data_IF_461895205311
#
_entry.id   IF_461895205311
#
_cell.length_a   1.000
_cell.length_b   1.000
_cell.length_c   1.000
_cell.angle_alpha   90.00
_cell.angle_beta   90.00
_cell.angle_gamma   90.00
#
_symmetry.space_group_name_H-M   'P 1'
#
loop_
_entity.id
_entity.type
_entity.pdbx_description
1 polymer ?
#
# COMPACT_ATOMS: atom_id res chain seq x y z
N UNK A 1 -6.25 10.14 -16.38
CA UNK A 1 -6.59 10.95 -15.50
C UNK A 1 -5.90 10.29 -14.10
N UNK A 2 -5.22 11.03 -13.49
CA UNK A 2 -4.14 11.21 -12.63
C UNK A 2 -5.73 10.97 -11.23
N UNK A 3 -5.99 9.59 -10.96
CA UNK A 3 -6.78 10.09 -9.59
C UNK A 3 -6.04 10.75 -8.21
N UNK A 4 -6.64 11.40 -7.89
CA UNK A 4 -5.54 11.93 -6.07
C UNK A 4 -5.82 11.00 -5.40
N UNK A 5 -4.62 10.90 -4.39
CA UNK A 5 -3.99 9.94 -3.83
C UNK A 5 -4.72 10.94 -2.30
N UNK A 6 -5.73 10.43 -2.11
CA UNK A 6 -6.70 11.03 -0.53
C UNK A 6 -6.94 10.13 0.26
N UNK A 7 -6.17 8.48 0.18
CA UNK A 7 -6.47 7.41 1.22
C UNK A 7 -7.90 6.57 1.40
N UNK A 8 -8.68 6.97 0.40
CA UNK A 8 -9.74 6.77 0.35
C UNK A 8 -10.85 5.99 -0.49
N UNK A 9 -10.25 6.69 -2.05
CA UNK A 9 -9.80 6.07 -3.41
C UNK A 9 -8.87 5.18 -4.27
N UNK A 10 -9.26 4.47 -5.07
CA UNK A 10 -8.43 3.73 -5.47
C UNK A 10 -7.62 4.86 -6.66
N UNK A 11 -6.12 5.31 -6.29
CA UNK A 11 -5.52 5.77 -7.35
C UNK A 11 -5.79 5.38 -8.62
N UNK A 12 -5.81 4.07 -9.19
CA UNK A 12 -5.79 3.42 -10.36
C UNK A 12 -7.33 3.41 -11.24
N UNK A 13 -8.04 3.76 -10.67
CA UNK A 13 -9.47 3.91 -10.87
C UNK A 13 -11.15 4.36 -10.44
N UNK A 14 -10.24 5.48 -9.18
CA UNK A 14 -11.24 6.15 -8.68
C UNK A 14 -12.25 5.56 -7.93
N UNK A 15 -12.44 4.46 -7.89
CA UNK A 15 -13.16 3.18 -6.97
C UNK A 15 -12.87 3.46 -5.11
N UNK A 16 -14.06 3.24 -4.54
CA UNK A 16 -14.20 3.12 -3.16
C UNK A 16 -14.28 1.63 -2.98
N UNK A 17 -14.51 0.73 -3.34
CA UNK A 17 -15.24 -0.56 -2.52
C UNK A 17 -12.89 -1.17 -2.63
N UNK A 18 -12.94 -2.05 -1.57
CA UNK A 18 -11.94 -2.41 -1.08
C UNK A 18 -12.07 -3.72 -0.50
N UNK A 19 -11.32 -5.19 -0.78
CA UNK A 19 -11.79 -6.09 -0.14
C UNK A 19 -10.24 -6.41 0.90
N UNK A 20 -10.53 -6.74 1.72
CA UNK A 20 -9.09 -7.48 2.49
C UNK A 20 -8.46 -8.60 1.78
N UNK A 21 -7.39 -8.49 1.28
CA UNK A 21 -6.26 -9.15 0.65
C UNK A 21 -5.14 -10.16 1.39
N UNK A 22 -5.59 -11.06 1.33
CA UNK A 22 -4.58 -12.11 1.96
C UNK A 22 -3.37 -12.72 0.21
N UNK A 23 -2.03 -11.89 0.52
CA UNK A 23 -0.90 -12.05 -0.18
C UNK A 23 -0.06 -12.60 0.67
N UNK A 24 0.15 -13.76 0.52
CA UNK A 24 1.70 -14.33 1.52
C UNK A 24 2.87 -14.07 0.38
N UNK A 25 2.77 -14.17 -0.27
CA UNK A 25 4.33 -13.87 -1.11
C UNK A 25 4.48 -11.56 -0.87
N UNK A 26 3.26 -11.23 -1.23
CA UNK A 26 3.77 -9.99 -1.04
C UNK A 26 4.13 -9.60 0.74
N UNK A 27 3.58 -10.37 1.48
CA UNK A 27 3.75 -10.33 3.19
C UNK A 27 5.33 -10.70 3.76
N UNK A 28 6.09 -11.66 2.50
CA UNK A 28 7.29 -12.00 2.50
C UNK A 28 7.86 -11.26 2.22
N UNK A 29 8.01 -10.56 0.84
CA UNK A 29 8.59 -9.79 0.16
C UNK A 29 8.66 -8.12 0.60
N UNK A 30 7.72 -7.85 1.36
CA UNK A 30 7.62 -6.42 2.05
C UNK A 30 7.60 -6.68 3.14
N UNK A 31 8.53 -5.88 4.03
CA UNK A 31 8.78 -6.60 5.87
C UNK A 31 7.66 -6.08 6.32
N UNK A 32 6.68 -4.65 5.67
CA UNK A 32 5.84 -3.35 6.10
C UNK A 32 4.91 -3.76 5.72
N UNK A 33 4.90 -4.90 5.02
CA UNK A 33 3.41 -5.86 4.86
C UNK A 33 3.01 -6.78 5.45
N UNK A 34 4.39 -7.27 6.29
CA UNK A 34 4.00 -8.27 7.34
C UNK A 34 2.81 -8.02 8.72
N UNK A 35 3.43 -7.10 8.99
CA UNK A 35 2.56 -6.01 10.27
C UNK A 35 1.14 -5.30 9.44
N UNK A 36 1.00 -4.98 8.55
CA UNK A 36 -0.46 -4.60 7.98
C UNK A 36 -0.97 -5.60 6.84
N UNK A 37 -2.29 -4.98 6.97
CA UNK A 37 -3.32 -5.34 6.19
C UNK A 37 -3.47 -4.61 4.99
N UNK A 38 -3.68 -6.02 3.71
CA UNK A 38 -3.95 -5.25 2.40
C UNK A 38 -5.00 -4.68 2.13
N UNK A 39 -5.34 -3.72 1.54
CA UNK A 39 -6.41 -3.61 0.78
C UNK A 39 -6.75 -3.77 -0.81
N UNK A 40 -7.21 -4.67 -1.77
CA UNK A 40 -7.72 -4.76 -3.06
C UNK A 40 -8.59 -4.16 -3.35
N UNK A 41 -8.49 -3.04 -4.46
CA UNK A 41 -10.16 -2.36 -4.82
C UNK A 41 -10.36 -3.62 -5.67
N UNK A 42 -11.89 -3.99 -5.96
CA UNK A 42 -12.83 -4.44 -6.45
C UNK A 42 -12.94 -4.22 -8.07
N UNK A 43 -12.57 -3.43 -8.13
CA UNK A 43 -12.42 -2.35 -9.22
C UNK A 43 -11.41 -3.14 -10.20
N UNK A 44 -10.29 -2.84 -9.89
CA UNK A 44 -9.03 -2.97 -10.92
C UNK A 44 -8.04 -3.87 -10.33
N UNK A 45 -8.42 -4.31 -9.14
CA UNK A 45 -7.35 -5.68 -8.61
C UNK A 45 -6.05 -4.76 -7.78
N UNK A 46 -5.50 -3.17 -8.01
CA UNK A 46 -4.98 -2.46 -7.48
C UNK A 46 -4.79 -2.65 -5.61
N UNK A 47 -3.27 -3.13 -5.33
CA UNK A 47 -3.42 -3.62 -3.85
C UNK A 47 -3.04 -2.13 -3.22
N UNK A 48 -3.30 -2.03 -1.58
CA UNK A 48 -2.52 -0.79 -0.66
C UNK A 48 -2.76 -1.61 0.33
N UNK A 49 -1.74 -1.00 0.75
CA UNK A 49 -0.90 -0.63 2.67
C UNK A 49 -2.47 -0.36 3.08
N UNK A 50 -2.90 -0.61 3.98
CA UNK A 50 -3.43 -0.13 5.30
C UNK A 50 -2.64 0.60 6.05
N UNK A 51 -3.39 1.96 6.10
CA UNK A 51 -2.51 3.11 7.22
C UNK A 51 -3.16 2.38 8.89
N UNK A 52 -2.09 2.74 9.74
CA UNK A 52 -2.47 2.24 11.07
C UNK A 52 -3.11 2.96 12.04
N UNK A 53 -3.02 4.54 11.62
CA UNK A 53 -3.23 5.10 12.50
C UNK A 53 -5.26 5.17 11.87
N UNK A 54 -5.35 5.16 10.90
CA UNK A 54 -6.93 5.60 10.78
C UNK A 54 -7.72 4.78 9.47
N UNK A 55 -7.19 3.58 9.51
CA UNK A 55 -7.52 2.30 8.23
C UNK A 55 -7.68 2.82 7.08
N UNK A 56 -7.12 3.87 6.52
CA UNK A 56 -7.17 4.61 5.10
C UNK A 56 -5.91 3.48 3.93
N UNK A 57 -6.32 3.75 2.35
CA UNK A 57 -5.22 3.28 1.96
C UNK A 57 -4.07 4.59 1.98
N UNK A 58 -2.96 3.63 2.57
CA UNK A 58 -1.71 4.41 2.86
C UNK A 58 -0.94 4.77 1.41
N UNK A 59 -0.58 3.77 0.83
CA UNK A 59 0.27 3.64 -0.79
C UNK A 59 0.09 2.39 -1.55
N UNK A 60 0.06 2.06 -2.63
CA UNK A 60 -0.16 1.37 -3.49
C UNK A 60 0.81 0.51 -3.81
N UNK A 61 0.81 -1.06 -3.62
CA UNK A 61 2.21 -1.66 -3.27
C UNK A 61 1.94 -2.93 -4.82
N UNK A 62 2.48 -3.18 -5.10
CA UNK A 62 2.64 -4.15 -6.39
C UNK A 62 4.42 -5.28 -6.03
N UNK A 63 4.63 -5.69 -6.99
CA UNK A 63 5.66 -6.55 -7.37
C UNK A 63 6.53 -6.40 -7.84
N UNK A 64 6.84 -5.02 -8.48
CA UNK A 64 7.71 -4.57 -8.95
C UNK A 64 8.12 -2.96 -8.51
N UNK A 65 7.82 -3.06 -6.95
CA UNK A 65 7.91 -1.56 -6.41
C UNK A 65 9.18 -1.05 -6.08
N UNK A 66 8.75 0.40 -6.22
CA UNK A 66 10.08 0.97 -5.83
C UNK A 66 10.10 1.84 -4.95
N UNK A 67 11.45 2.07 -3.57
CA UNK A 67 11.32 2.89 -2.62
C UNK A 67 10.67 4.43 -3.15
N UNK A 68 11.06 4.89 -4.28
CA UNK A 68 10.20 6.18 -4.44
C UNK A 68 8.75 6.15 -4.67
N UNK A 69 7.81 5.13 -4.76
CA UNK A 69 6.44 4.92 -5.09
C UNK A 69 5.85 4.82 -3.95
N UNK A 70 6.62 4.91 -2.68
CA UNK A 70 6.23 4.69 -1.42
C UNK A 70 6.41 6.23 -0.19
N UNK A 71 4.87 6.85 -0.38
CA UNK A 71 4.80 7.83 0.55
C UNK A 71 5.32 7.56 1.87
N UNK A 72 5.75 8.52 2.60
CA UNK A 72 6.50 8.42 4.03
C UNK A 72 5.33 8.72 5.19
N UNK A 73 4.54 9.68 4.00
CA UNK A 73 3.06 9.78 5.26
C UNK A 73 1.53 9.62 4.21
N UNK A 74 0.90 9.01 5.44
CA UNK A 74 -0.56 8.54 5.09
C UNK A 74 -1.56 9.42 4.30
N UNK A 75 -1.88 9.70 3.36
CA UNK A 75 -2.82 10.88 2.24
C UNK A 75 -3.86 10.97 3.20
N UNK A 76 -4.71 10.27 3.84
CA UNK A 76 -5.89 10.60 4.71
C UNK A 76 -5.58 11.70 5.83
N UNK A 77 -4.40 11.14 6.83
CA UNK A 77 -5.13 11.13 8.29
C UNK A 77 -2.86 11.87 8.94
N UNK A 78 -2.08 11.56 7.67
CA UNK A 78 -0.98 12.67 7.81
C UNK A 78 -0.06 11.19 8.55
N UNK A 79 -0.11 10.01 9.36
CA UNK A 79 0.72 8.86 10.05
C UNK A 79 1.48 8.49 9.24
N UNK A 80 2.61 8.73 9.60
CA UNK A 80 4.03 8.23 9.31
C UNK A 80 4.11 6.50 9.32
N UNK A 81 4.60 6.02 8.38
CA UNK A 81 4.49 4.22 8.36
C UNK A 81 6.34 4.08 8.77
N UNK A 82 6.79 4.35 9.98
CA UNK A 82 8.36 4.04 9.81
C UNK A 82 8.88 2.89 9.35
N UNK A 83 8.18 1.76 9.21
CA UNK A 83 8.83 0.49 8.27
C UNK A 83 8.39 0.64 6.90
N UNK A 84 8.13 1.83 6.06
CA UNK A 84 7.67 1.91 4.91
C UNK A 84 8.72 3.32 4.90
N UNK A 85 9.03 4.14 5.71
CA UNK A 85 9.67 4.58 5.88
C UNK A 85 11.39 5.07 5.44
N UNK A 86 11.98 3.42 6.50
CA UNK A 86 13.10 3.02 6.59
C UNK A 86 13.34 1.97 5.22
N UNK A 87 12.43 1.19 4.88
CA UNK A 87 12.57 0.60 3.40
C UNK A 87 13.24 1.40 2.48
N UNK A 88 14.50 0.59 1.86
CA UNK A 88 15.13 1.28 1.31
C UNK A 88 14.92 0.76 -0.82
N UNK A 89 14.33 -0.21 -0.73
CA UNK A 89 13.71 -0.62 -2.43
C UNK A 89 13.93 -1.75 -2.48
N UNK A 90 14.96 -3.07 -0.76
CA UNK A 90 15.23 -3.96 -0.83
C UNK A 90 13.95 -4.78 -0.41
N UNK A 91 12.97 -5.00 -1.24
CA UNK A 91 11.66 -6.41 -1.20
C UNK A 91 12.12 -7.96 -2.30
N UNK A 92 12.79 -7.74 -2.91
CA UNK A 92 13.11 -8.95 -3.44
C UNK A 92 14.10 -9.95 -2.59
N UNK A 93 13.80 -10.19 -1.59
CA UNK A 93 14.60 -11.74 -1.03
C UNK A 93 14.24 -12.82 -2.27
N UNK A 94 15.04 -12.59 -3.60
CA UNK A 94 15.15 -13.93 -4.38
C UNK A 94 14.92 -15.31 -3.58
N UNK A 95 14.04 -15.95 -3.42
CA UNK A 95 14.79 -17.07 -3.28
C UNK A 95 13.81 -18.29 -4.19
#
# INVERSE_FOLDING_TARGET
MSHQEDGVHCIACGKDQFSLAHDEWMRRAFPFVEQGQLKMCAGCGAKYLVCDGCGGLYCRIHPALESWELSDKCPKCGYVNEAVKVWDGTSARHF
#
